data_IF_783541387310
#
_entry.id   IF_783541387310
#
_cell.length_a   1.000
_cell.length_b   1.000
_cell.length_c   1.000
_cell.angle_alpha   90.00
_cell.angle_beta   90.00
_cell.angle_gamma   90.00
#
_symmetry.space_group_name_H-M   'P 1'
#
loop_
_entity.id
_entity.type
_entity.pdbx_description
1 polymer ?
#
# COMPACT_ATOMS: atom_id res chain seq x y z
N UNK A 1 0.46 11.46 -11.59
CA UNK A 1 1.69 11.33 -12.34
C UNK A 1 2.76 11.40 -11.38
N UNK A 2 3.13 12.33 -10.66
CA UNK A 2 4.41 12.48 -9.87
C UNK A 2 5.38 11.38 -9.43
N UNK A 3 4.06 10.40 -8.40
CA UNK A 3 4.80 9.31 -8.02
C UNK A 3 4.89 8.16 -8.86
N UNK A 4 4.31 7.89 -9.80
CA UNK A 4 4.22 7.23 -10.50
C UNK A 4 5.34 7.60 -11.59
N UNK A 5 5.93 8.71 -12.18
CA UNK A 5 6.54 8.99 -12.54
C UNK A 5 8.69 8.73 -12.19
N UNK A 6 8.62 7.98 -10.80
CA UNK A 6 9.57 7.48 -10.03
C UNK A 6 10.08 6.27 -9.80
N UNK A 7 9.01 5.68 -10.27
CA UNK A 7 8.80 3.88 -10.48
C UNK A 7 9.25 3.97 -11.89
N UNK A 8 10.66 3.49 -11.93
CA UNK A 8 11.48 3.77 -13.84
C UNK A 8 11.68 2.07 -13.70
N UNK A 9 11.52 1.54 -14.60
CA UNK A 9 12.09 -0.08 -14.96
C UNK A 9 13.84 0.33 -14.81
N UNK A 10 14.54 -0.31 -14.44
CA UNK A 10 15.80 -0.71 -13.60
C UNK A 10 16.43 0.41 -12.98
N UNK A 11 15.45 1.61 -12.66
CA UNK A 11 16.27 2.57 -11.42
C UNK A 11 15.11 2.37 -10.47
N UNK A 12 15.06 1.69 -9.46
CA UNK A 12 14.07 1.70 -8.31
C UNK A 12 14.44 2.86 -7.57
N UNK A 13 13.11 3.24 -7.24
CA UNK A 13 12.58 4.20 -6.70
C UNK A 13 13.02 3.87 -4.69
N UNK A 14 13.70 4.70 -3.59
CA UNK A 14 13.22 4.14 -2.33
C UNK A 14 12.21 5.05 -1.90
N UNK A 15 11.35 4.75 -1.14
CA UNK A 15 10.47 5.36 -0.32
C UNK A 15 10.84 4.82 1.19
N UNK A 16 11.26 6.05 1.67
CA UNK A 16 11.67 5.53 3.12
C UNK A 16 10.05 5.72 3.96
N UNK A 17 9.98 4.33 4.99
CA UNK A 17 8.60 4.58 5.57
C UNK A 17 8.85 5.60 7.10
N UNK A 18 7.94 6.55 6.88
CA UNK A 18 7.70 7.26 7.61
C UNK A 18 6.25 7.37 8.63
N UNK A 19 6.13 7.58 9.54
CA UNK A 19 4.84 7.09 10.79
C UNK A 19 4.14 8.37 11.68
N UNK A 20 4.83 9.67 11.22
CA UNK A 20 4.19 10.66 11.50
C UNK A 20 4.84 11.92 11.00
N UNK A 21 4.66 13.14 11.21
CA UNK A 21 5.12 14.58 10.48
C UNK A 21 6.49 14.66 11.03
N UNK A 22 6.81 14.00 11.81
CA UNK A 22 8.47 14.16 11.86
C UNK A 22 9.55 13.28 11.63
N UNK A 23 9.14 12.17 11.27
CA UNK A 23 9.68 11.25 10.60
C UNK A 23 9.50 11.91 8.89
N UNK A 24 8.18 12.39 8.77
CA UNK A 24 8.33 12.49 6.98
C UNK A 24 9.47 13.75 6.68
N UNK A 25 9.08 14.64 7.90
CA UNK A 25 10.15 16.01 7.12
C UNK A 25 11.68 15.61 7.60
N UNK A 26 11.98 15.10 7.99
CA UNK A 26 13.35 14.40 8.45
C UNK A 26 13.82 13.77 6.78
N UNK A 27 13.01 12.72 6.74
CA UNK A 27 13.11 11.85 5.33
C UNK A 27 13.12 12.54 3.96
N UNK A 28 12.46 14.21 3.91
CA UNK A 28 12.68 15.03 3.12
C UNK A 28 13.87 16.05 3.01
N UNK A 29 14.07 16.48 4.36
CA UNK A 29 15.08 16.55 4.51
C UNK A 29 16.45 16.39 4.20
N UNK A 30 16.45 14.98 4.62
CA UNK A 30 17.80 13.77 3.59
C UNK A 30 17.71 13.71 2.00
N UNK A 31 16.20 14.00 1.39
CA UNK A 31 16.76 14.34 0.08
C UNK A 31 15.75 13.12 -0.58
N UNK A 32 14.79 12.61 0.12
CA UNK A 32 13.66 11.55 -0.19
C UNK A 32 12.60 12.40 -1.59
N UNK A 33 12.53 11.68 -2.74
CA UNK A 33 11.31 12.51 -3.35
C UNK A 33 10.09 12.36 -2.99
N UNK A 34 9.26 10.55 -2.26
CA UNK A 34 8.44 10.60 -2.23
C UNK A 34 8.38 9.50 -0.80
N UNK A 35 7.48 9.55 -0.53
CA UNK A 35 7.29 8.43 0.96
C UNK A 35 6.42 7.44 1.08
N UNK A 36 6.56 6.82 1.71
CA UNK A 36 5.24 5.18 2.47
C UNK A 36 5.19 5.70 3.93
N UNK A 37 4.04 5.61 3.94
CA UNK A 37 3.70 5.24 5.55
C UNK A 37 3.35 4.31 5.58
N UNK A 38 3.95 3.66 6.82
CA UNK A 38 3.87 2.27 6.99
C UNK A 38 3.22 1.76 8.25
N UNK A 39 1.85 1.33 7.84
CA UNK A 39 0.79 0.32 9.08
C UNK A 39 1.54 -0.04 10.38
N UNK A 40 2.35 -0.75 10.23
CA UNK A 40 2.96 -1.40 11.57
C UNK A 40 3.72 -0.04 12.30
N UNK A 41 4.66 1.07 12.21
CA UNK A 41 5.05 1.57 12.81
C UNK A 41 4.63 2.86 13.09
N UNK A 42 3.33 3.12 12.30
CA UNK A 42 1.78 4.21 12.66
C UNK A 42 1.17 3.53 13.95
N UNK A 43 0.78 2.25 13.69
CA UNK A 43 0.04 1.30 14.83
C UNK A 43 1.60 1.38 16.24
N UNK A 44 1.86 1.20 16.06
CA UNK A 44 2.90 0.94 17.17
C UNK A 44 3.25 2.29 18.09
N UNK A 45 3.17 3.39 17.43
CA UNK A 45 3.32 4.96 17.57
C UNK A 45 1.88 5.26 18.38
N UNK A 46 0.89 4.44 18.67
CA UNK A 46 -0.22 4.97 19.14
C UNK A 46 -0.98 3.43 19.99
N UNK A 47 -0.24 2.67 20.01
CA UNK A 47 0.13 1.82 21.19
C UNK A 47 -1.43 0.53 20.18
N UNK A 48 -1.21 0.52 19.41
CA UNK A 48 -2.25 -0.45 18.46
C UNK A 48 -1.22 -1.96 17.92
N UNK A 49 -1.91 -3.06 18.20
CA UNK A 49 -1.49 -4.35 17.22
C UNK A 49 -1.52 -3.40 15.36
N UNK A 50 -0.57 -4.60 14.84
CA UNK A 50 -0.33 -4.67 13.35
C UNK A 50 -1.14 -5.55 13.39
N UNK A 51 -1.52 -5.24 11.66
CA UNK A 51 -2.47 -6.56 11.02
C UNK A 51 -3.98 -6.44 11.25
N UNK A 52 -4.24 -4.45 10.61
CA UNK A 52 -5.51 -4.37 10.86
C UNK A 52 -6.07 -3.67 12.47
N UNK A 53 -5.35 -3.59 13.34
CA UNK A 53 -5.14 -3.43 14.72
C UNK A 53 -5.85 -2.06 15.01
N UNK A 54 -5.83 -1.10 14.23
CA UNK A 54 -5.92 0.42 13.87
C UNK A 54 -7.20 0.17 13.21
N UNK A 55 -7.91 1.29 13.14
CA UNK A 55 -9.00 1.22 11.85
C UNK A 55 -8.29 1.97 11.15
N UNK A 56 -9.21 1.87 9.99
CA UNK A 56 -8.77 2.99 8.40
C UNK A 56 -8.99 4.42 8.56
N UNK A 57 -10.17 4.81 9.76
CA UNK A 57 -9.83 5.99 10.12
C UNK A 57 -8.97 6.59 10.87
N UNK A 58 -8.04 5.85 11.74
CA UNK A 58 -7.36 6.35 12.36
C UNK A 58 -5.86 6.41 11.69
N UNK A 59 -5.95 5.19 10.73
CA UNK A 59 -4.72 5.48 9.25
C UNK A 59 -5.08 6.55 9.09
N UNK A 60 -6.17 6.71 8.39
CA UNK A 60 -6.02 8.07 7.73
C UNK A 60 -5.86 9.66 8.14
N UNK A 61 -6.42 9.57 9.70
CA UNK A 61 -6.06 10.53 10.34
C UNK A 61 -4.38 10.95 10.78
N UNK A 62 -3.81 9.96 10.40
CA UNK A 62 -2.38 9.54 10.60
C UNK A 62 -1.62 10.27 9.38
N UNK A 63 -2.31 9.94 8.65
CA UNK A 63 -1.47 9.98 6.83
C UNK A 63 -2.30 11.85 6.50
N UNK A 64 -2.95 11.96 7.19
CA UNK A 64 -3.35 13.37 6.94
C UNK A 64 -2.47 14.32 7.64
N UNK A 65 -1.98 14.07 8.75
CA UNK A 65 -0.99 14.70 9.57
C UNK A 65 0.27 15.33 8.83
N UNK A 66 0.41 14.18 8.26
CA UNK A 66 2.01 13.68 7.17
C UNK A 66 1.78 14.45 6.00
N UNK A 67 0.58 14.52 5.47
CA UNK A 67 0.60 15.03 3.95
C UNK A 67 0.48 16.65 3.86
N UNK A 68 -0.06 17.10 5.22
CA UNK A 68 0.18 18.46 6.00
C UNK A 68 1.51 18.97 6.51
N UNK A 69 2.39 17.74 6.07
CA UNK A 69 3.58 18.33 6.80
C UNK A 69 5.10 18.46 5.65
N UNK A 70 4.75 18.05 4.68
CA UNK A 70 5.62 18.12 3.56
C UNK A 70 4.83 17.80 2.38
N UNK A 71 5.51 18.02 1.21
CA UNK A 71 5.28 18.41 -0.25
C UNK A 71 5.18 17.61 -1.08
N UNK A 72 6.32 16.11 -0.88
CA UNK A 72 6.58 15.05 -1.66
C UNK A 72 4.89 13.97 -1.38
N UNK A 73 5.16 13.47 -2.87
CA UNK A 73 3.96 12.51 -3.14
C UNK A 73 4.36 10.99 -1.79
N UNK A 74 2.89 10.87 -1.34
CA UNK A 74 2.74 10.05 -0.48
C UNK A 74 2.05 8.63 -1.10
N UNK A 75 2.55 7.83 -0.55
CA UNK A 75 2.16 5.90 -0.65
C UNK A 75 1.92 5.96 0.47
N UNK A 76 0.83 4.94 0.89
CA UNK A 76 0.44 4.53 2.27
C UNK A 76 0.17 2.52 2.02
N UNK A 77 0.70 2.00 3.03
CA UNK A 77 0.36 0.94 3.63
C UNK A 77 -0.93 0.56 4.25
N UNK A 78 -1.49 -0.18 3.19
CA UNK A 78 -3.25 -0.11 3.48
C UNK A 78 -3.49 -1.35 4.32
N UNK A 79 -2.60 -2.74 4.36
CA UNK A 79 -2.41 -3.66 5.22
C UNK A 79 -3.20 -4.45 4.14
N UNK A 80 -3.95 -5.33 4.65
CA UNK A 80 -5.42 -5.68 3.42
C UNK A 80 -6.29 -5.46 3.18
N UNK A 81 -6.79 -4.41 3.15
CA UNK A 81 -7.21 -3.23 2.85
C UNK A 81 -8.98 -2.87 3.70
N UNK A 82 -8.68 -3.42 4.91
CA UNK A 82 -9.81 -2.90 6.25
C UNK A 82 -11.36 -3.75 5.55
N UNK A 83 -11.32 -4.63 5.11
CA UNK A 83 -12.85 -5.01 4.51
C UNK A 83 -13.23 -4.09 3.75
N UNK A 84 -12.63 -3.07 3.31
CA UNK A 84 -13.54 -1.80 2.64
C UNK A 84 -13.27 -2.15 0.95
N UNK A 85 -14.51 -1.45 0.92
CA UNK A 85 -14.36 -1.54 -1.06
C UNK A 85 -13.28 -0.30 -1.33
N UNK A 86 -12.79 -0.96 -2.58
CA UNK A 86 -11.86 -0.07 -3.22
C UNK A 86 -12.19 1.00 -3.50
N UNK A 87 -13.50 1.55 -3.88
CA UNK A 87 -14.25 3.21 -3.96
C UNK A 87 -13.50 4.04 -2.15
N UNK A 88 -13.81 3.06 -1.46
CA UNK A 88 -13.69 3.71 -0.08
C UNK A 88 -12.09 3.52 -0.03
N UNK A 89 -11.43 2.89 -0.01
CA UNK A 89 -10.16 3.12 0.45
C UNK A 89 -9.52 4.01 -0.76
N UNK A 90 -9.43 3.94 -1.80
CA UNK A 90 -8.81 5.20 -2.59
C UNK A 90 -9.68 6.58 -2.69
N UNK A 91 -10.92 7.27 -1.74
CA UNK A 91 -11.75 8.16 -1.86
C UNK A 91 -10.99 8.36 -0.30
N UNK A 92 -11.10 7.54 0.39
CA UNK A 92 -10.08 7.71 1.64
C UNK A 92 -9.28 8.66 1.65
N UNK A 93 -7.92 8.05 0.63
CA UNK A 93 -6.41 8.29 0.44
C UNK A 93 -6.39 9.47 -0.11
N UNK A 94 -7.11 9.85 -1.03
CA UNK A 94 -7.33 11.06 -2.16
C UNK A 94 -7.48 12.04 -1.31
N UNK A 95 -8.60 11.78 -0.21
CA UNK A 95 -9.34 12.86 0.94
C UNK A 95 -8.19 13.09 2.00
N UNK A 96 -7.08 12.78 2.09
CA UNK A 96 -5.74 13.05 2.78
C UNK A 96 -4.77 13.17 2.02
N UNK A 97 -5.00 13.72 0.45
CA UNK A 97 -3.56 13.78 0.06
C UNK A 97 -2.72 12.63 0.09
N UNK A 98 -2.69 11.44 -0.27
CA UNK A 98 -1.92 10.39 -0.58
C UNK A 98 -2.29 10.23 -2.19
N UNK A 99 -1.28 9.83 -2.87
CA UNK A 99 -1.39 9.05 -4.40
C UNK A 99 -0.87 7.86 -4.43
N UNK A 100 -0.65 7.09 -3.78
CA UNK A 100 -0.37 5.34 -4.06
C UNK A 100 -0.86 4.85 -2.24
N UNK A 101 -1.16 3.99 -2.97
CA UNK A 101 -0.91 2.45 -1.73
C UNK A 101 -0.20 1.50 -2.24
N UNK A 102 -0.07 0.75 -0.80
CA UNK A 102 0.72 -0.84 -1.44
C UNK A 102 -0.72 -1.54 -0.30
N UNK A 103 -1.18 -2.91 -1.26
CA UNK A 103 -2.26 -3.27 -0.97
C UNK A 103 -1.61 -4.98 -0.63
N UNK A 104 -1.83 -5.86 0.40
CA UNK A 104 -0.94 -7.34 0.42
C UNK A 104 -2.07 -8.12 -0.03
N UNK A 105 -2.01 -9.45 0.41
CA UNK A 105 -2.90 -10.29 0.24
C UNK A 105 -2.98 -11.00 1.13
N UNK A 106 -2.37 -10.76 2.51
CA UNK A 106 -2.86 -11.35 3.59
C UNK A 106 -4.34 -10.96 4.40
N UNK A 107 -5.40 -12.05 4.86
CA UNK A 107 -7.08 -11.15 5.13
C UNK A 107 -6.64 -11.55 6.52
N UNK A 108 -6.64 -10.15 7.28
CA UNK A 108 -6.07 -10.28 9.14
C UNK A 108 -7.53 -10.81 9.19
N UNK A 109 -8.71 -10.46 8.82
CA UNK A 109 -9.94 -10.75 9.35
C UNK A 109 -10.25 -12.38 9.64
N UNK A 110 -9.55 -12.92 8.67
CA UNK A 110 -9.96 -14.31 8.41
C UNK A 110 -8.79 -15.23 8.93
N UNK A 111 -8.28 -14.90 9.84
CA UNK A 111 -7.29 -15.69 10.23
C UNK A 111 -5.66 -16.18 10.02
N UNK A 112 -5.82 -15.05 9.51
CA UNK A 112 -4.52 -14.47 8.40
C UNK A 112 -4.22 -14.83 6.82
N UNK A 113 -5.15 -15.91 6.64
CA UNK A 113 -5.14 -16.59 5.08
C UNK A 113 -4.46 -15.73 4.16
N UNK A 114 -3.97 -16.07 3.49
CA UNK A 114 -4.09 -15.69 2.00
C UNK A 114 -4.87 -15.80 1.03
N UNK A 115 -5.19 -14.31 0.54
CA UNK A 115 -5.98 -14.32 -0.90
C UNK A 115 -5.47 -15.08 -1.47
N UNK A 116 -6.65 -16.24 -2.43
CA UNK A 116 -5.89 -16.77 -3.71
C UNK A 116 -5.69 -15.17 -5.15
N UNK A 117 -4.84 -16.20 -5.78
CA UNK A 117 -4.52 -15.24 -6.60
C UNK A 117 -5.51 -13.91 -7.26
N UNK A 118 -6.43 -14.49 -7.59
CA UNK A 118 -7.90 -14.11 -8.49
C UNK A 118 -8.64 -13.37 -7.27
N UNK A 119 -8.26 -13.74 -5.83
CA UNK A 119 -9.06 -12.69 -5.10
C UNK A 119 -8.37 -11.14 -5.00
N UNK A 120 -7.14 -11.50 -5.11
CA UNK A 120 -5.73 -10.47 -4.91
C UNK A 120 -5.92 -9.82 -6.26
N UNK A 121 -6.23 -10.17 -6.96
CA UNK A 121 -6.13 -9.70 -8.92
C UNK A 121 -7.52 -8.36 -8.53
N UNK A 122 -8.80 -9.18 -8.12
CA UNK A 122 -10.17 -8.73 -8.17
C UNK A 122 -9.87 -7.59 -7.04
N UNK A 123 -9.35 -7.40 -6.32
CA UNK A 123 -8.95 -6.22 -5.19
C UNK A 123 -8.47 -5.19 -5.94
N UNK A 124 -7.36 -5.62 -6.49
CA UNK A 124 -6.04 -4.68 -6.82
C UNK A 124 -7.23 -3.93 -8.38
N UNK A 125 -8.20 -4.83 -8.76
CA UNK A 125 -8.59 -4.58 -9.86
C UNK A 125 -9.80 -3.31 -9.71
N UNK A 126 -10.56 -3.42 -8.65
CA UNK A 126 -11.11 -2.35 -7.47
C UNK A 126 -11.00 -0.87 -7.49
N UNK A 127 -9.23 -1.68 -7.23
CA UNK A 127 -8.46 0.01 -6.46
C UNK A 127 -8.18 0.66 -7.78
N UNK A 128 -8.01 -0.18 -8.54
CA UNK A 128 -8.01 0.20 -10.31
C UNK A 128 -8.83 1.35 -10.82
N UNK A 129 -9.96 0.59 -10.95
CA UNK A 129 -11.24 1.49 -11.21
C UNK A 129 -11.80 2.81 -10.68
N UNK A 130 -11.32 2.42 -8.99
CA UNK A 130 -11.81 3.71 -8.71
C UNK A 130 -11.04 4.53 -8.72
N UNK A 131 -9.32 4.71 -8.78
CA UNK A 131 -8.70 5.69 -9.00
C UNK A 131 -8.82 6.15 -10.57
N UNK A 132 -9.13 5.48 -11.23
CA UNK A 132 -9.63 6.00 -12.48
C UNK A 132 -10.79 6.50 -12.39
N UNK A 133 -12.05 6.37 -11.62
CA UNK A 133 -13.01 6.66 -11.76
C UNK A 133 -12.84 8.28 -10.94
N UNK A 134 -11.85 8.56 -10.27
CA UNK A 134 -11.47 9.82 -9.03
C UNK A 134 -10.76 10.33 -10.20
N UNK A 135 -10.68 10.58 -11.43
CA UNK A 135 -9.32 11.07 -12.07
C UNK A 135 -8.03 11.39 -12.20
N UNK A 136 -7.84 10.59 -10.60
CA UNK A 136 -6.34 10.95 -9.94
C UNK A 136 -5.79 9.42 -10.55
N UNK A 137 -4.34 9.66 -11.10
CA UNK A 137 -4.18 8.06 -11.09
C UNK A 137 -3.38 7.67 -9.85
N UNK A 138 -3.71 7.33 -8.93
CA UNK A 138 -3.36 6.54 -7.63
C UNK A 138 -2.34 5.37 -8.01
N UNK A 139 -1.33 4.98 -7.69
CA UNK A 139 -0.50 4.51 -7.84
C UNK A 139 -0.66 3.42 -6.88
N UNK A 140 -0.53 1.97 -7.31
CA UNK A 140 -1.24 0.56 -7.06
C UNK A 140 -0.12 -0.09 -6.81
N UNK A 141 0.77 -0.53 -5.84
CA UNK A 141 1.79 -1.69 -5.34
C UNK A 141 1.08 -2.73 -4.54
N UNK A 142 1.07 -3.77 -5.74
CA UNK A 142 0.55 -4.76 -4.90
C UNK A 142 1.73 -5.89 -4.41
N UNK A 143 1.51 -5.94 -3.32
CA UNK A 143 2.28 -7.40 -2.29
C UNK A 143 1.68 -7.97 -2.54
N UNK A 144 2.81 -9.56 -2.32
CA UNK A 144 2.21 -10.89 -1.59
C UNK A 144 3.47 -11.68 -0.44
N UNK A 145 2.71 -11.68 0.52
CA UNK A 145 3.09 -12.37 1.84
C UNK A 145 3.59 -13.48 1.79
N UNK A 146 3.20 -14.45 0.50
CA UNK A 146 4.08 -15.51 0.30
C UNK A 146 4.95 -15.98 1.21
N UNK A 147 6.37 -15.03 1.45
CA UNK A 147 7.67 -15.29 1.60
C UNK A 147 7.33 -14.93 3.49
N UNK A 148 7.20 -13.89 2.98
CA UNK A 148 6.51 -13.42 4.84
C UNK A 148 5.57 -14.59 6.00
N UNK A 149 4.82 -15.18 5.31
CA UNK A 149 3.88 -16.18 5.82
C UNK A 149 4.93 -17.45 5.46
N UNK A 150 5.55 -18.11 4.77
CA UNK A 150 6.61 -19.11 4.04
C UNK A 150 4.82 -20.09 3.95
N UNK A 151 4.00 -19.76 3.51
CA UNK A 151 3.04 -20.21 2.75
C UNK A 151 3.19 -21.15 1.86
N UNK A 152 2.83 -22.66 1.83
CA UNK A 152 3.37 -24.14 1.27
C UNK A 152 4.80 -24.38 1.17
N UNK A 153 4.94 -24.62 -0.05
CA UNK A 153 6.19 -25.71 -0.24
C UNK A 153 7.38 -24.40 -0.48
N UNK A 154 8.60 -24.53 -0.13
CA UNK A 154 9.55 -23.31 -0.27
C UNK A 154 10.20 -23.94 -2.10
N UNK A 155 9.47 -24.79 -2.61
CA UNK A 155 10.89 -25.03 -4.25
C UNK A 155 10.12 -24.49 -5.06
N UNK A 156 8.36 -24.18 -4.59
CA UNK A 156 7.34 -23.92 -5.78
C UNK A 156 7.03 -22.16 -5.53
N UNK A 157 7.73 -20.85 -4.20
CA UNK A 157 7.18 -20.29 -3.78
C UNK A 157 7.26 -19.58 -4.41
N UNK A 158 8.74 -18.88 -5.07
CA UNK A 158 9.40 -18.14 -6.50
C UNK A 158 8.02 -18.28 -7.50
N UNK A 159 7.71 -19.19 -8.24
CA UNK A 159 6.78 -19.21 -8.99
C UNK A 159 5.36 -19.23 -9.02
N UNK A 160 4.75 -19.23 -7.56
CA UNK A 160 3.99 -19.16 -7.06
C UNK A 160 3.73 -17.31 -6.84
N UNK A 161 4.79 -16.66 -6.30
CA UNK A 161 4.73 -15.63 -6.38
C UNK A 161 4.76 -14.86 -7.41
N UNK A 162 5.68 -14.96 -8.91
CA UNK A 162 4.93 -14.99 -9.99
C UNK A 162 4.26 -14.66 -10.53
N UNK A 163 3.43 -15.83 -10.22
CA UNK A 163 2.31 -16.02 -10.96
C UNK A 163 0.91 -14.88 -10.30
N UNK A 164 1.30 -14.62 -8.74
CA UNK A 164 0.09 -13.97 -8.01
C UNK A 164 0.40 -12.55 -8.54
N UNK A 165 1.46 -11.98 -8.79
CA UNK A 165 2.26 -10.92 -8.78
C UNK A 165 1.59 -10.24 -11.07
N UNK A 166 1.94 -11.62 -11.49
CA UNK A 166 1.32 -11.74 -12.87
C UNK A 166 0.08 -11.15 -13.01
N UNK A 167 -0.88 -11.80 -12.05
CA UNK A 167 -2.32 -11.70 -12.17
C UNK A 167 -2.60 -10.19 -11.42
N UNK A 168 -1.87 -9.63 -11.11
CA UNK A 168 -2.04 -8.74 -10.02
C UNK A 168 -1.73 -7.01 -11.02
N UNK A 169 -0.62 -7.34 -11.72
CA UNK A 169 -0.14 -6.67 -13.36
C UNK A 169 -1.20 -6.72 -14.51
N UNK A 170 -1.87 -7.77 -14.46
CA UNK A 170 -2.80 -7.89 -15.00
C UNK A 170 -4.02 -6.97 -14.98
N UNK A 171 -4.39 -7.19 -13.63
CA UNK A 171 -5.24 -6.27 -13.22
C UNK A 171 -5.35 -4.92 -12.82
N UNK A 172 -4.10 -4.01 -13.37
CA UNK A 172 -3.98 -3.03 -12.98
C UNK A 172 -3.12 -2.76 -11.91
N UNK A 173 -2.02 -3.41 -11.31
CA UNK A 173 -0.73 -2.96 -10.49
C UNK A 173 -0.24 -1.77 -11.54
N UNK A 174 0.70 -0.98 -10.68
CA UNK A 174 1.67 -0.02 -11.60
C UNK A 174 3.27 -0.63 -10.77
N UNK A 175 2.81 -1.51 -9.61
CA UNK A 175 4.72 -1.82 -8.79
C UNK A 175 3.76 -3.47 -7.92
N UNK A 176 5.32 -4.01 -8.22
CA UNK A 176 4.58 -5.50 -7.59
C UNK A 176 5.94 -5.39 -6.45
#
# INVERSE_FOLDING_TARGET
RTLLALHQPGNPVILPTVWDAWSARLAVDAGFAALTVGSHPVADSVGKPDGEGMSFDDLLARVAQITAAVDVPISVDVESGYALSGDQIVDGLLGVGAVGLNIEDTVHSEGKRLRTSAEHAELVGALRRAADASGVHVVVNARTDLFLRQDGDESDRVDRAIARLTEAAGAGADVL
#
